data_IF_303039873528
#
_entry.id   IF_303039873528
#
_cell.length_a   1.000
_cell.length_b   1.000
_cell.length_c   1.000
_cell.angle_alpha   90.00
_cell.angle_beta   90.00
_cell.angle_gamma   90.00
#
_symmetry.space_group_name_H-M   'P 1'
#
loop_
_entity.id
_entity.type
_entity.pdbx_description
1 polymer ?
#
# COMPACT_ATOMS: atom_id res chain seq x y z
N UNK A 1 30.81 -30.79 -56.33
CA UNK A 1 30.73 -32.22 -54.54
C UNK A 1 31.26 -30.88 -53.18
N UNK A 2 31.63 -29.90 -53.33
CA UNK A 2 32.09 -29.36 -52.07
C UNK A 2 30.84 -28.82 -51.49
N UNK A 3 29.99 -28.07 -52.31
CA UNK A 3 28.90 -27.06 -52.02
C UNK A 3 27.75 -28.03 -51.42
N UNK A 4 27.35 -29.05 -51.63
CA UNK A 4 26.72 -30.32 -51.25
C UNK A 4 27.05 -30.08 -49.60
N UNK A 5 28.81 -30.09 -49.41
CA UNK A 5 29.00 -30.73 -47.64
C UNK A 5 28.97 -29.90 -47.23
N UNK A 6 28.95 -28.37 -47.91
CA UNK A 6 29.35 -26.83 -46.85
C UNK A 6 27.59 -26.58 -46.36
N UNK A 7 26.41 -26.69 -47.74
CA UNK A 7 25.42 -26.84 -47.13
C UNK A 7 25.08 -28.29 -45.99
N UNK A 8 25.33 -29.35 -46.11
CA UNK A 8 24.80 -30.04 -45.00
C UNK A 8 25.29 -29.60 -43.79
N UNK A 9 26.87 -29.10 -43.69
CA UNK A 9 27.78 -28.73 -42.63
C UNK A 9 26.63 -27.30 -41.93
N UNK A 10 26.31 -26.71 -42.57
CA UNK A 10 25.52 -25.41 -42.20
C UNK A 10 23.88 -25.83 -41.89
N UNK A 11 23.53 -26.51 -42.58
CA UNK A 11 22.09 -27.36 -42.24
C UNK A 11 22.13 -27.69 -40.92
N UNK A 12 23.30 -28.55 -40.92
CA UNK A 12 23.66 -29.36 -39.63
C UNK A 12 24.29 -28.72 -38.12
N UNK A 13 24.40 -27.37 -38.34
CA UNK A 13 24.89 -26.50 -37.52
C UNK A 13 23.42 -25.58 -37.04
N UNK A 14 22.76 -25.14 -37.69
CA UNK A 14 21.47 -24.84 -37.22
C UNK A 14 20.59 -25.64 -36.91
N UNK A 15 20.69 -26.83 -37.40
CA UNK A 15 19.51 -27.69 -36.91
C UNK A 15 19.99 -28.36 -35.11
N UNK A 16 21.47 -28.30 -35.16
CA UNK A 16 22.07 -27.88 -33.88
C UNK A 16 21.14 -26.93 -33.34
N UNK A 17 22.07 -25.91 -33.18
CA UNK A 17 21.03 -24.82 -32.65
C UNK A 17 19.56 -24.73 -32.08
N UNK A 18 19.21 -25.24 -33.04
CA UNK A 18 17.56 -25.39 -33.02
C UNK A 18 17.45 -26.56 -31.38
N UNK A 19 18.37 -27.97 -31.52
CA UNK A 19 18.06 -29.06 -30.94
C UNK A 19 18.96 -28.24 -29.19
N UNK A 20 19.87 -26.88 -29.67
CA UNK A 20 20.53 -27.06 -28.36
C UNK A 20 19.73 -25.89 -27.97
N UNK A 21 18.68 -25.02 -28.34
CA UNK A 21 18.19 -23.98 -28.39
C UNK A 21 16.96 -24.60 -27.37
N UNK A 22 16.26 -25.71 -27.89
CA UNK A 22 15.38 -26.66 -27.37
C UNK A 22 15.60 -27.03 -26.01
N UNK A 23 16.91 -27.97 -25.99
CA UNK A 23 17.78 -27.96 -24.76
C UNK A 23 17.97 -26.83 -23.81
N UNK A 24 18.40 -25.54 -24.17
CA UNK A 24 18.71 -24.48 -23.55
C UNK A 24 17.16 -24.13 -23.25
N UNK A 25 16.16 -23.85 -23.57
CA UNK A 25 14.56 -23.88 -23.05
C UNK A 25 14.47 -25.22 -22.11
N UNK A 26 14.36 -26.44 -22.61
CA UNK A 26 14.23 -27.41 -21.41
C UNK A 26 15.08 -27.08 -19.97
N UNK A 27 16.24 -26.72 -20.34
CA UNK A 27 17.45 -26.41 -19.33
C UNK A 27 16.74 -25.58 -18.25
N UNK A 28 16.12 -24.08 -19.04
CA UNK A 28 15.44 -22.51 -18.04
C UNK A 28 14.47 -22.90 -17.63
N UNK A 29 13.72 -24.03 -18.55
CA UNK A 29 12.57 -24.43 -17.73
C UNK A 29 12.22 -25.61 -16.18
N UNK A 30 13.62 -26.29 -16.54
CA UNK A 30 13.89 -27.32 -15.23
C UNK A 30 14.41 -26.26 -14.14
N UNK A 31 15.16 -24.63 -14.61
CA UNK A 31 15.22 -24.44 -13.22
C UNK A 31 13.81 -23.88 -13.05
N UNK A 32 13.44 -24.23 -11.74
CA UNK A 32 11.94 -24.48 -11.00
C UNK A 32 12.04 -22.66 -10.80
N UNK A 33 10.69 -22.51 -11.43
CA UNK A 33 10.44 -20.90 -11.42
C UNK A 33 10.92 -20.06 -10.74
N UNK A 34 10.48 -20.43 -9.49
CA UNK A 34 11.05 -19.13 -8.07
C UNK A 34 12.28 -18.86 -8.44
N UNK A 35 13.10 -19.68 -8.81
CA UNK A 35 14.73 -19.50 -9.10
C UNK A 35 15.12 -18.08 -9.95
N UNK A 36 14.53 -18.21 -10.63
CA UNK A 36 14.09 -17.39 -12.16
C UNK A 36 13.54 -15.80 -11.36
N UNK A 37 12.88 -16.26 -10.93
CA UNK A 37 12.21 -14.94 -10.12
C UNK A 37 12.80 -14.05 -9.29
N UNK A 38 14.06 -14.77 -8.97
CA UNK A 38 14.69 -14.06 -7.33
C UNK A 38 15.44 -12.97 -8.04
N UNK A 39 16.37 -12.97 -8.96
CA UNK A 39 16.83 -12.00 -9.86
C UNK A 39 15.91 -10.79 -10.05
N UNK A 40 14.69 -10.67 -10.25
CA UNK A 40 13.88 -9.89 -10.63
C UNK A 40 12.60 -9.02 -9.80
N UNK A 41 12.88 -10.04 -8.37
CA UNK A 41 11.88 -9.53 -7.34
C UNK A 41 12.40 -8.31 -6.90
N UNK A 42 13.70 -7.99 -6.52
CA UNK A 42 14.14 -6.98 -5.94
C UNK A 42 14.08 -5.71 -6.95
N UNK A 43 14.02 -5.60 -8.40
CA UNK A 43 13.55 -4.58 -9.34
C UNK A 43 12.89 -3.25 -8.61
N UNK A 44 13.23 -2.15 -8.97
CA UNK A 44 12.07 -0.85 -8.60
C UNK A 44 11.44 -1.03 -9.66
N UNK A 45 10.06 -0.62 -8.76
CA UNK A 45 8.62 -0.81 -9.64
C UNK A 45 8.92 0.62 -10.24
N UNK A 46 7.56 0.10 -11.22
CA UNK A 46 8.02 1.10 -12.24
C UNK A 46 6.97 2.69 -11.84
N UNK A 47 5.81 2.46 -10.65
CA UNK A 47 5.80 3.94 -10.18
C UNK A 47 5.92 3.57 -8.64
N UNK A 48 7.28 3.52 -8.60
CA UNK A 48 8.10 3.66 -6.68
C UNK A 48 7.28 5.00 -6.04
N UNK A 49 7.65 5.95 -6.77
CA UNK A 49 6.73 7.52 -5.98
C UNK A 49 5.86 6.85 -5.92
N UNK A 50 4.27 6.12 -6.22
CA UNK A 50 3.27 6.13 -5.85
C UNK A 50 3.31 4.92 -4.89
N UNK A 51 4.34 4.25 -4.83
CA UNK A 51 4.39 2.78 -3.95
C UNK A 51 4.69 3.02 -2.82
N UNK A 52 5.85 4.19 -2.62
CA UNK A 52 6.28 4.46 -1.70
C UNK A 52 5.43 5.53 -0.91
N UNK A 53 4.97 6.41 -1.39
CA UNK A 53 3.60 7.27 -0.85
C UNK A 53 2.81 6.18 -0.06
N UNK A 54 1.83 5.44 -0.99
CA UNK A 54 1.02 4.69 -0.39
C UNK A 54 1.31 3.58 0.86
N UNK A 55 2.33 3.08 0.92
CA UNK A 55 3.18 2.52 2.15
C UNK A 55 3.30 3.17 3.42
N UNK A 56 3.86 4.78 3.19
CA UNK A 56 4.13 5.56 4.29
C UNK A 56 2.78 5.82 4.77
N UNK A 57 1.88 6.13 4.14
CA UNK A 57 0.49 6.73 4.13
C UNK A 57 -0.46 5.40 4.55
N UNK A 58 -0.17 4.19 4.58
CA UNK A 58 -0.81 2.29 5.65
C UNK A 58 0.25 2.58 6.61
N UNK A 59 1.21 2.47 6.98
CA UNK A 59 1.90 2.47 7.64
C UNK A 59 1.45 4.06 8.94
N UNK A 60 1.61 4.88 8.61
CA UNK A 60 1.20 6.08 9.16
C UNK A 60 -0.63 6.22 9.94
N UNK A 61 -1.46 5.48 9.44
CA UNK A 61 -2.75 5.07 9.42
C UNK A 61 -2.84 3.83 10.67
N UNK A 62 -1.61 2.82 10.23
CA UNK A 62 -2.18 1.69 10.77
C UNK A 62 -1.58 2.01 12.26
N UNK A 63 -0.59 3.43 12.21
CA UNK A 63 0.16 3.93 14.01
C UNK A 63 -0.93 4.70 14.52
N UNK A 64 -1.74 5.11 13.62
CA UNK A 64 -2.77 6.43 14.49
C UNK A 64 -3.78 5.66 14.87
N UNK A 65 -4.36 4.74 14.06
CA UNK A 65 -5.51 3.87 14.80
C UNK A 65 -4.94 3.57 16.19
N UNK A 66 -4.14 2.54 15.89
CA UNK A 66 -3.59 2.39 17.57
C UNK A 66 -3.21 2.94 18.38
N UNK A 67 -2.64 4.07 17.77
CA UNK A 67 -2.59 5.01 18.83
C UNK A 67 -3.47 5.84 19.62
N UNK A 68 -4.98 5.95 18.64
CA UNK A 68 -6.07 6.67 19.09
C UNK A 68 -7.01 5.45 19.81
N UNK A 69 -6.68 4.38 19.57
CA UNK A 69 -7.35 3.11 20.72
C UNK A 69 -7.02 3.33 21.82
N UNK A 70 -5.74 2.79 21.75
CA UNK A 70 -4.74 2.84 23.28
C UNK A 70 -5.04 4.24 23.73
N UNK A 71 -4.92 5.64 23.32
CA UNK A 71 -5.57 6.96 24.12
C UNK A 71 -7.06 6.99 24.26
N UNK A 72 -8.03 6.35 23.35
CA UNK A 72 -9.30 6.06 23.83
C UNK A 72 -9.71 5.18 24.95
N UNK A 73 -8.88 4.34 25.72
CA UNK A 73 -8.89 3.19 26.49
C UNK A 73 -8.37 3.68 27.69
N UNK A 74 -7.14 4.50 27.71
CA UNK A 74 -6.54 5.19 28.87
C UNK A 74 -6.86 6.53 29.34
N UNK A 75 -7.68 7.34 28.16
CA UNK A 75 -7.96 8.73 28.34
C UNK A 75 -9.31 9.43 28.53
N UNK A 76 -9.86 8.35 29.02
CA UNK A 76 -11.37 8.30 29.01
C UNK A 76 -12.09 9.35 27.71
N UNK A 77 -11.56 9.10 26.42
CA UNK A 77 -11.59 9.92 25.15
C UNK A 77 -13.28 10.21 24.94
N UNK A 78 -14.15 8.88 25.63
CA UNK A 78 -15.27 9.19 25.17
C UNK A 78 -16.25 10.59 26.19
N UNK A 79 -15.83 10.97 26.67
CA UNK A 79 -16.52 11.60 27.73
C UNK A 79 -17.09 13.07 27.26
N UNK A 80 -15.45 13.26 26.20
CA UNK A 80 -15.91 14.74 25.60
C UNK A 80 -16.64 14.86 24.19
N UNK A 81 -17.73 16.04 23.58
CA UNK A 81 -17.97 16.09 22.16
C UNK A 81 -16.93 16.64 21.73
N UNK A 82 -16.55 15.44 20.80
CA UNK A 82 -15.24 16.37 19.44
C UNK A 82 -13.75 15.71 20.05
N UNK A 83 -13.99 14.99 21.23
CA UNK A 83 -12.62 14.96 21.66
C UNK A 83 -11.47 14.03 20.65
N UNK A 84 -12.41 13.41 20.15
CA UNK A 84 -11.70 11.97 19.76
C UNK A 84 -11.45 12.56 18.63
N UNK A 85 -12.65 13.88 17.73
CA UNK A 85 -11.64 14.01 16.34
C UNK A 85 -10.51 14.86 16.54
N UNK A 86 -10.46 15.67 17.52
CA UNK A 86 -9.13 16.46 17.91
C UNK A 86 -8.08 15.89 17.96
N UNK A 87 -8.57 14.85 18.73
CA UNK A 87 -7.27 13.56 19.18
C UNK A 87 -6.71 13.15 17.45
N UNK A 88 -7.71 12.71 17.10
CA UNK A 88 -7.12 12.35 15.72
C UNK A 88 -6.29 13.15 14.55
N UNK A 89 -7.08 14.66 14.62
CA UNK A 89 -5.96 15.50 13.68
C UNK A 89 -4.73 15.74 14.71
N UNK A 90 -4.50 15.85 15.74
CA UNK A 90 -3.11 15.79 16.74
C UNK A 90 -2.52 14.56 16.10
N UNK A 91 -2.93 13.34 16.42
CA UNK A 91 -2.45 11.98 16.57
C UNK A 91 -2.09 12.03 15.15
N UNK A 92 -2.52 12.23 14.01
CA UNK A 92 -1.98 12.26 12.64
C UNK A 92 -1.73 13.17 12.60
N UNK A 93 -1.11 14.68 12.96
CA UNK A 93 0.08 15.56 12.90
C UNK A 93 1.52 14.92 13.30
N UNK A 94 1.70 14.15 14.39
CA UNK A 94 2.46 13.55 15.03
C UNK A 94 2.87 12.33 14.73
N UNK A 95 1.84 10.97 14.19
CA UNK A 95 2.66 10.25 13.14
C UNK A 95 2.96 10.46 11.84
N UNK A 96 2.81 11.82 11.07
CA UNK A 96 3.20 12.05 9.75
C UNK A 96 5.20 12.08 9.90
N UNK A 97 5.68 11.88 11.05
CA UNK A 97 7.34 10.93 11.17
C UNK A 97 7.20 9.78 10.68
N UNK A 98 6.53 9.18 10.60
CA UNK A 98 6.08 7.28 10.76
C UNK A 98 6.31 7.48 9.06
N UNK A 99 5.31 8.24 8.17
CA UNK A 99 5.02 8.41 7.25
C UNK A 99 6.30 8.78 6.32
N UNK A 100 7.00 9.89 6.52
CA UNK A 100 7.64 10.24 5.83
C UNK A 100 9.36 9.04 6.62
N UNK A 101 8.99 8.54 7.38
CA UNK A 101 10.25 7.57 7.32
C UNK A 101 10.10 6.36 6.47
N UNK A 102 8.66 5.54 6.87
CA UNK A 102 8.78 4.43 5.87
C UNK A 102 8.92 4.40 4.17
N UNK A 103 8.06 5.78 3.86
CA UNK A 103 8.20 6.25 2.47
C UNK A 103 9.77 6.46 1.82
N UNK A 104 10.42 7.28 2.52
CA UNK A 104 11.49 7.80 2.66
C UNK A 104 12.72 6.58 2.30
N UNK A 105 12.58 5.76 3.46
CA UNK A 105 13.18 4.46 3.47
C UNK A 105 13.28 3.72 2.14
N UNK A 106 12.06 2.99 1.95
CA UNK A 106 11.50 2.46 1.01
C UNK A 106 11.84 3.24 -0.50
N UNK A 107 11.62 4.47 -0.79
CA UNK A 107 12.22 4.94 -2.06
C UNK A 107 13.74 4.90 -1.87
N UNK A 108 14.47 5.30 -1.19
CA UNK A 108 15.74 5.25 -1.01
C UNK A 108 16.47 3.52 -1.15
N UNK A 109 15.64 2.37 -0.81
CA UNK A 109 16.32 0.95 -0.72
C UNK A 109 15.89 0.60 -2.06
N UNK A 110 14.85 1.47 -3.18
CA UNK A 110 15.02 1.13 -4.40
C UNK A 110 15.69 1.73 -5.52
N UNK A 111 16.51 2.83 -4.80
CA UNK A 111 17.45 3.65 -5.50
C UNK A 111 16.79 4.58 -6.47
N UNK A 112 15.87 5.29 -5.88
CA UNK A 112 14.57 6.29 -6.17
C UNK A 112 15.60 8.02 -5.96
N UNK A 113 16.12 8.46 -7.46
CA UNK A 113 16.66 9.59 -7.22
C UNK A 113 16.08 10.62 -6.82
N UNK A 114 15.12 11.11 -6.83
CA UNK A 114 13.27 12.23 -7.08
C UNK A 114 13.06 12.46 -5.48
N UNK A 115 13.90 12.19 -4.77
CA UNK A 115 12.85 11.42 -3.36
C UNK A 115 12.13 13.02 -2.86
N UNK A 116 12.28 14.21 -3.13
CA UNK A 116 11.49 15.37 -2.93
C UNK A 116 10.25 14.87 -3.57
N UNK A 117 9.96 14.81 -5.03
CA UNK A 117 8.66 13.95 -5.34
C UNK A 117 8.11 13.21 -4.63
N UNK A 118 9.18 12.21 -4.15
CA UNK A 118 8.09 10.95 -3.05
C UNK A 118 7.80 11.78 -1.51
N UNK A 119 8.25 12.47 -1.24
CA UNK A 119 7.94 13.41 0.30
C UNK A 119 6.57 14.37 -0.19
N UNK A 120 6.64 14.78 -1.35
CA UNK A 120 5.52 15.90 -1.73
C UNK A 120 4.65 15.09 -1.65
N UNK A 121 4.29 13.93 -2.27
CA UNK A 121 3.34 12.88 -2.57
C UNK A 121 2.50 12.18 -1.61
N UNK A 122 3.63 11.75 -0.32
CA UNK A 122 3.19 10.96 0.40
C UNK A 122 2.80 12.10 1.86
N UNK A 123 3.23 13.19 1.87
CA UNK A 123 2.45 14.04 2.92
C UNK A 123 1.55 14.36 2.55
N UNK A 124 1.33 14.83 0.74
CA UNK A 124 -0.32 15.32 0.44
C UNK A 124 -1.13 14.42 0.02
N UNK A 125 -1.15 12.98 -0.02
CA UNK A 125 -1.58 11.76 -0.64
C UNK A 125 -3.09 11.92 0.17
N UNK A 126 -2.60 11.63 1.55
CA UNK A 126 -3.89 11.56 2.26
C UNK A 126 -4.70 12.76 2.57
N UNK A 127 -4.20 13.51 3.00
CA UNK A 127 -5.04 15.57 3.08
C UNK A 127 -5.89 15.67 2.35
N UNK A 128 -5.27 15.33 0.99
CA UNK A 128 -5.89 16.37 -0.25
C UNK A 128 -7.19 14.62 -0.29
N UNK A 129 -6.90 14.04 -0.71
CA UNK A 129 -8.00 13.24 -0.50
C UNK A 129 -8.96 13.23 0.58
N UNK A 130 -8.57 13.64 1.24
CA UNK A 130 -9.75 13.66 3.04
C UNK A 130 -10.59 15.03 2.25
N UNK A 131 -9.63 16.14 2.21
CA UNK A 131 -10.13 17.30 1.17
C UNK A 131 -11.15 17.49 0.34
N UNK A 132 -10.60 16.41 -0.49
CA UNK A 132 -11.79 16.62 -1.67
C UNK A 132 -13.02 16.13 -1.34
N UNK A 133 -12.77 14.71 -0.94
CA UNK A 133 -13.73 14.19 -0.20
C UNK A 133 -14.88 15.22 0.76
N UNK A 134 -14.57 15.72 1.65
CA UNK A 134 -15.09 16.75 2.78
C UNK A 134 -15.70 18.14 1.55
N UNK A 135 -14.87 18.38 1.03
CA UNK A 135 -15.07 19.65 0.39
C UNK A 135 -16.62 19.30 -0.75
N UNK A 136 -16.70 18.11 -1.00
CA UNK A 136 -17.76 18.01 -1.63
C UNK A 136 -19.03 17.55 -0.78
N UNK A 137 -19.06 17.04 -0.01
CA UNK A 137 -19.79 17.19 1.64
C UNK A 137 -20.18 17.92 1.89
N UNK A 138 -18.92 19.29 2.08
CA UNK A 138 -19.81 20.63 2.73
C UNK A 138 -20.15 21.30 1.85
N UNK A 139 -19.82 21.14 0.68
CA UNK A 139 -20.98 21.87 -0.17
C UNK A 139 -22.32 21.65 -0.29
N UNK A 140 -23.14 19.77 -0.09
CA UNK A 140 -24.15 19.33 -0.22
C UNK A 140 -24.44 19.88 1.08
N UNK A 141 -23.65 20.40 2.56
CA UNK A 141 -24.11 19.96 3.70
C UNK A 141 -24.72 21.82 3.53
N UNK A 142 -24.24 22.49 3.39
CA UNK A 142 -24.75 24.12 2.65
C UNK A 142 -25.51 24.42 1.85
N UNK A 143 -25.88 23.20 0.92
CA UNK A 143 -27.22 23.06 0.09
C UNK A 143 -28.21 23.33 0.93
N UNK A 144 -27.82 22.39 2.04
CA UNK A 144 -29.34 21.87 3.00
C UNK A 144 -29.33 22.88 4.54
N UNK A 145 -28.34 23.77 4.44
CA UNK A 145 -28.39 24.24 5.48
C UNK A 145 -28.40 23.69 6.83
N UNK A 146 -27.25 22.56 6.69
CA UNK A 146 -27.22 21.70 8.22
C UNK A 146 -26.35 22.09 8.64
N UNK A 147 -25.99 21.86 9.92
CA UNK A 147 -25.59 22.60 11.18
C UNK A 147 -24.25 22.03 11.04
N UNK A 148 -23.91 20.81 10.40
CA UNK A 148 -22.83 19.47 10.00
C UNK A 148 -21.78 20.07 9.22
N UNK A 149 -21.97 21.40 8.49
CA UNK A 149 -21.08 22.41 7.24
C UNK A 149 -19.82 22.43 8.32
N UNK A 150 -18.99 22.37 7.91
CA UNK A 150 -17.76 22.61 8.57
C UNK A 150 -17.29 23.93 8.26
N UNK A 151 -17.33 24.86 9.44
CA UNK A 151 -16.84 26.41 9.00
C UNK A 151 -15.48 26.49 8.72
N UNK A 152 -15.80 27.59 7.38
CA UNK A 152 -14.54 28.21 7.04
C UNK A 152 -13.09 27.95 7.93
N UNK A 153 -13.08 28.37 9.28
CA UNK A 153 -12.29 28.74 10.24
C UNK A 153 -11.14 27.05 10.46
N UNK A 154 -12.19 26.06 10.68
CA UNK A 154 -12.16 24.79 10.97
C UNK A 154 -11.32 24.31 9.76
N UNK A 155 -11.18 24.58 8.12
CA UNK A 155 -10.46 24.11 7.25
C UNK A 155 -8.97 24.58 7.10
N UNK A 156 -9.06 26.11 7.48
CA UNK A 156 -7.69 27.18 7.46
C UNK A 156 -7.09 26.41 8.92
N UNK A 157 -7.54 26.40 10.06
CA UNK A 157 -6.66 25.30 11.31
C UNK A 157 -6.34 24.18 11.11
N UNK A 158 -6.97 23.45 10.07
CA UNK A 158 -6.49 21.76 9.61
C UNK A 158 -5.37 22.10 8.69
N UNK A 159 -5.56 23.25 7.52
CA UNK A 159 -4.48 23.29 6.57
C UNK A 159 -3.29 24.01 7.23
N UNK A 160 -3.08 24.46 8.38
CA UNK A 160 -2.39 25.13 9.22
C UNK A 160 -1.32 24.20 10.06
N UNK A 161 -1.81 23.07 10.67
CA UNK A 161 -1.43 21.96 11.17
C UNK A 161 -0.97 21.66 10.41
N UNK A 162 -1.29 21.05 9.29
CA UNK A 162 -1.02 20.20 8.15
C UNK A 162 0.80 21.02 7.80
N UNK A 163 0.28 22.21 7.25
CA UNK A 163 1.40 22.98 6.94
C UNK A 163 2.87 23.04 7.56
N UNK A 164 2.53 23.17 8.77
CA UNK A 164 3.60 23.76 9.83
C UNK A 164 3.78 22.90 10.49
N UNK A 165 2.93 21.42 11.24
CA UNK A 165 3.37 20.68 12.11
C UNK A 165 3.51 19.25 11.31
N UNK A 166 2.62 18.65 10.47
CA UNK A 166 2.29 17.28 9.43
C UNK A 166 3.84 17.30 8.71
N UNK A 167 3.77 18.32 7.45
CA UNK A 167 4.83 18.66 6.33
C UNK A 167 6.03 18.92 6.55
N UNK A 168 6.45 19.25 7.81
CA UNK A 168 7.91 19.40 8.66
C UNK A 168 8.28 18.19 9.07
N UNK A 169 7.22 17.53 9.75
CA UNK A 169 7.57 16.00 10.38
C UNK A 169 7.79 15.47 9.49
N UNK A 170 6.93 15.59 8.43
CA UNK A 170 7.09 14.09 7.41
C UNK A 170 8.29 14.38 6.44
N UNK A 171 8.95 15.83 6.40
CA UNK A 171 9.66 15.97 6.01
C UNK A 171 11.67 15.72 6.77
N UNK A 172 11.21 15.49 7.99
CA UNK A 172 12.31 15.52 9.04
C UNK A 172 12.23 13.91 8.76
N UNK A 173 11.33 12.71 9.02
CA UNK A 173 10.50 11.60 9.00
C UNK A 173 11.83 10.93 7.51
N UNK A 174 11.56 11.77 6.60
CA UNK A 174 12.01 11.55 5.06
C UNK A 174 13.36 11.49 5.28
N UNK A 175 14.13 12.30 5.94
CA UNK A 175 15.52 12.61 5.79
C UNK A 175 16.34 11.39 6.43
N UNK A 176 15.09 11.07 7.64
CA UNK A 176 15.87 10.44 8.87
C UNK A 176 16.00 9.04 7.89
N UNK A 177 14.64 8.35 7.35
CA UNK A 177 14.14 7.06 6.64
C UNK A 177 15.34 7.04 5.41
N UNK A 178 15.47 7.90 5.06
CA UNK A 178 16.79 8.03 3.69
C UNK A 178 18.17 7.70 4.13
N UNK A 179 18.08 8.24 5.57
CA UNK A 179 19.74 8.75 5.85
C UNK A 179 19.80 6.53 6.57
N UNK A 180 19.24 6.62 7.39
CA UNK A 180 19.36 5.10 8.58
C UNK A 180 18.51 4.10 7.65
N UNK A 181 17.58 3.94 6.55
CA UNK A 181 16.76 2.98 6.14
C UNK A 181 17.19 2.73 4.71
N UNK A 182 17.73 4.01 4.02
CA UNK A 182 17.94 3.87 2.50
C UNK A 182 19.20 2.91 1.76
N UNK A 183 19.77 2.03 2.87
CA UNK A 183 20.49 0.94 1.77
C UNK A 183 19.90 -0.16 1.23
N UNK A 184 19.99 -0.32 0.43
CA UNK A 184 19.44 -1.64 0.16
C UNK A 184 19.64 -2.83 0.19
N UNK A 185 19.53 -4.04 1.36
CA UNK A 185 19.89 -4.85 1.89
C UNK A 185 19.07 -6.27 1.05
N UNK A 186 19.49 -6.21 -0.30
CA UNK A 186 19.08 -7.18 -1.32
C UNK A 186 20.02 -8.76 -1.18
N UNK A 187 19.04 -9.99 -0.62
CA UNK A 187 20.23 -10.81 -0.50
C UNK A 187 20.09 -11.71 -1.71
N UNK A 188 20.30 -11.49 -2.95
CA UNK A 188 20.64 -11.98 -4.18
C UNK A 188 20.99 -10.10 -5.23
N UNK A 189 22.10 -10.55 -6.13
CA UNK A 189 22.26 -9.31 -6.84
C UNK A 189 20.97 -8.83 -8.05
N UNK A 190 20.59 -8.14 -8.28
CA UNK A 190 19.30 -7.98 -8.95
C UNK A 190 19.84 -7.88 -10.32
N UNK A 191 19.11 -8.47 -11.44
CA UNK A 191 19.61 -8.09 -12.40
C UNK A 191 18.97 -6.89 -13.60
N UNK A 192 19.78 -6.47 -13.99
CA UNK A 192 18.81 -4.87 -14.75
C UNK A 192 18.41 -5.22 -15.85
N UNK A 193 18.61 -6.17 -16.57
CA UNK A 193 17.74 -6.32 -17.82
C UNK A 193 16.54 -7.20 -17.74
N UNK A 194 15.18 -6.87 -17.90
CA UNK A 194 14.41 -7.93 -17.80
C UNK A 194 14.72 -8.75 -18.66
N UNK A 195 14.37 -10.23 -18.37
CA UNK A 195 13.73 -11.48 -19.09
C UNK A 195 12.69 -11.24 -19.48
N UNK A 196 12.42 -11.75 -21.14
CA UNK A 196 11.84 -12.22 -22.05
C UNK A 196 10.45 -12.76 -21.26
N UNK A 197 9.41 -12.27 -21.33
CA UNK A 197 8.03 -13.06 -20.52
C UNK A 197 7.17 -13.27 -21.53
N UNK A 198 6.68 -14.75 -21.94
CA UNK A 198 5.92 -15.21 -22.74
C UNK A 198 4.65 -14.36 -22.47
N UNK A 199 3.81 -14.15 -23.47
CA UNK A 199 2.94 -13.11 -23.80
C UNK A 199 1.24 -14.23 -22.33
N UNK A 200 1.35 -13.50 -21.48
CA UNK A 200 0.19 -13.41 -20.38
C UNK A 200 -1.03 -14.03 -20.96
N UNK A 201 -1.88 -15.35 -20.59
CA UNK A 201 -3.46 -14.95 -20.88
C UNK A 201 -4.14 -14.39 -20.36
N UNK A 202 -5.29 -13.84 -21.13
CA UNK A 202 -5.75 -12.96 -20.46
C UNK A 202 -6.66 -12.94 -19.06
N UNK A 203 -6.54 -14.24 -18.23
CA UNK A 203 -7.01 -14.75 -17.05
C UNK A 203 -6.15 -14.06 -16.19
N UNK A 204 -5.02 -14.32 -16.66
CA UNK A 204 -3.69 -13.97 -15.76
C UNK A 204 -3.15 -12.38 -15.42
N UNK A 205 -4.19 -11.37 -16.01
CA UNK A 205 -3.72 -10.24 -16.12
C UNK A 205 -3.88 -9.74 -14.28
N UNK A 206 -3.26 -8.84 -14.18
CA UNK A 206 -2.96 -8.53 -12.93
C UNK A 206 -4.28 -7.75 -12.67
N UNK A 207 -5.08 -7.44 -13.55
CA UNK A 207 -6.62 -6.56 -13.32
C UNK A 207 -7.32 -8.08 -12.50
N UNK A 208 -7.16 -8.91 -13.82
CA UNK A 208 -8.41 -10.04 -13.52
C UNK A 208 -8.22 -11.23 -12.35
N UNK A 209 -6.91 -10.98 -11.96
CA UNK A 209 -6.22 -11.64 -10.63
C UNK A 209 -6.82 -11.16 -9.54
N UNK A 210 -6.61 -9.68 -9.52
CA UNK A 210 -6.57 -8.65 -8.49
C UNK A 210 -8.13 -8.71 -8.16
N UNK A 211 -9.18 -8.65 -9.07
CA UNK A 211 -10.68 -8.53 -8.94
C UNK A 211 -10.69 -10.05 -8.39
N UNK A 212 -10.90 -11.37 -8.92
CA UNK A 212 -11.22 -12.55 -8.80
C UNK A 212 -10.51 -13.21 -6.99
N UNK A 213 -9.18 -12.70 -6.95
CA UNK A 213 -8.64 -13.20 -5.96
C UNK A 213 -9.07 -12.03 -4.77
N UNK A 214 -9.22 -10.70 -4.83
CA UNK A 214 -10.61 -10.07 -3.96
C UNK A 214 -11.29 -10.20 -3.35
N UNK A 215 -12.28 -10.92 -4.35
CA UNK A 215 -13.79 -11.38 -4.17
C UNK A 215 -14.07 -12.08 -2.59
N UNK A 216 -13.18 -13.07 -2.12
CA UNK A 216 -13.00 -13.73 -1.04
C UNK A 216 -12.74 -12.65 -0.14
N UNK A 217 -11.70 -12.31 0.60
CA UNK A 217 -11.74 -10.89 1.51
C UNK A 217 -12.69 -9.86 1.61
N UNK A 218 -13.23 -9.84 0.34
CA UNK A 218 -13.98 -8.60 0.18
C UNK A 218 -15.56 -9.24 1.06
N UNK A 219 -15.93 -10.28 0.29
CA UNK A 219 -17.07 -10.97 0.98
C UNK A 219 -17.14 -11.27 2.44
N UNK A 220 -16.44 -11.58 2.72
CA UNK A 220 -15.97 -11.75 4.21
C UNK A 220 -15.73 -10.28 5.03
N UNK A 221 -15.27 -9.55 4.82
CA UNK A 221 -15.20 -7.60 5.23
C UNK A 221 -16.70 -7.30 5.01
N UNK A 222 -17.03 -7.60 4.02
CA UNK A 222 -18.92 -7.00 3.27
C UNK A 222 -19.75 -7.03 4.77
N UNK A 223 -19.97 -8.50 5.08
CA UNK A 223 -20.64 -9.08 5.92
C UNK A 223 -20.57 -8.79 7.53
N UNK A 224 -19.35 -8.06 8.10
CA UNK A 224 -18.96 -7.61 8.94
C UNK A 224 -19.39 -6.29 8.75
N UNK A 225 -19.32 -5.59 7.89
CA UNK A 225 -19.82 -3.63 8.02
C UNK A 225 -21.13 -3.07 7.13
N UNK A 226 -21.27 -4.75 7.13
CA UNK A 226 -23.18 -4.68 6.93
C UNK A 226 -23.49 -4.64 8.46
N UNK A 227 -22.96 -5.27 9.46
CA UNK A 227 -23.31 -5.69 10.71
C UNK A 227 -23.39 -4.44 11.56
N UNK A 228 -21.76 -3.88 11.10
CA UNK A 228 -21.91 -2.25 11.87
C UNK A 228 -22.24 -1.28 11.45
N UNK A 229 -22.77 -1.64 10.20
CA UNK A 229 -23.81 0.04 9.43
C UNK A 229 -25.43 -0.23 10.42
N UNK A 230 -25.63 -1.61 10.31
CA UNK A 230 -26.73 -1.81 10.89
C UNK A 230 -27.14 -1.55 12.22
N UNK A 231 -25.66 -1.62 13.09
CA UNK A 231 -25.86 -1.82 14.18
C UNK A 231 -26.06 -0.05 14.70
N UNK A 232 -25.37 0.96 13.72
CA UNK A 232 -24.85 2.71 13.77
C UNK A 232 -26.51 3.12 13.38
N UNK A 233 -27.30 2.69 12.75
CA UNK A 233 -28.25 3.22 12.23
C UNK A 233 -29.59 2.31 13.03
N UNK A 234 -29.37 1.41 13.61
CA UNK A 234 -31.34 0.47 14.74
C UNK A 234 -30.96 1.00 16.47
N UNK A 235 -29.96 1.95 16.56
CA UNK A 235 -29.76 2.06 18.18
C UNK A 235 -29.65 1.04 18.81
N UNK A 236 -29.54 0.05 18.40
CA UNK A 236 -29.31 -1.37 18.79
C UNK A 236 -27.99 -2.25 19.26
N UNK A 237 -27.88 -2.11 19.88
CA UNK A 237 -26.27 -2.75 19.69
C UNK A 237 -26.37 -3.84 20.07
N UNK A 238 -25.64 -5.10 18.58
CA UNK A 238 -26.14 -6.48 18.04
C UNK A 238 -25.33 -7.22 18.90
N UNK A 239 -25.39 -7.67 20.40
CA UNK A 239 -24.95 -8.67 21.08
C UNK A 239 -24.06 -9.86 20.40
N UNK A 240 -24.67 -10.34 18.99
CA UNK A 240 -24.15 -10.80 18.33
C UNK A 240 -22.66 -11.01 18.15
N UNK A 241 -22.22 -9.62 17.78
CA UNK A 241 -20.34 -9.25 17.63
C UNK A 241 -19.93 -9.59 19.37
N UNK A 242 -20.43 -9.23 20.28
CA UNK A 242 -19.72 -9.38 21.77
C UNK A 242 -19.54 -11.23 21.99
N UNK A 243 -21.02 -12.05 21.40
CA UNK A 243 -20.76 -13.55 21.59
C UNK A 243 -20.12 -14.23 20.53
N UNK A 244 -19.28 -13.42 19.81
CA UNK A 244 -18.70 -14.27 18.70
C UNK A 244 -17.28 -13.80 18.85
N UNK A 245 -17.03 -13.01 20.04
CA UNK A 245 -15.34 -12.85 20.84
C UNK A 245 -15.71 -13.80 21.96
N UNK A 246 -16.41 -13.68 22.39
CA UNK A 246 -17.03 -14.83 23.54
C UNK A 246 -16.80 -16.14 23.32
N UNK A 247 -17.30 -16.79 22.56
CA UNK A 247 -17.13 -18.22 22.27
C UNK A 247 -15.66 -18.47 21.66
N UNK A 248 -15.19 -17.45 20.96
CA UNK A 248 -13.64 -18.01 20.42
C UNK A 248 -12.79 -18.06 21.92
N UNK A 249 -12.75 -17.29 22.46
CA UNK A 249 -12.36 -17.85 24.05
C UNK A 249 -12.81 -18.29 24.96
N UNK A 250 -13.84 -18.89 25.23
CA UNK A 250 -14.09 -20.47 25.95
C UNK A 250 -13.94 -21.38 25.43
N UNK A 251 -13.92 -21.36 23.78
CA UNK A 251 -13.78 -22.84 22.90
C UNK A 251 -12.27 -23.37 22.69
N UNK A 252 -11.42 -22.55 23.97
CA UNK A 252 -10.19 -23.42 23.76
C UNK A 252 -9.88 -23.65 24.95
N UNK A 253 -10.95 -23.63 26.13
CA UNK A 253 -10.67 -24.11 27.39
C UNK A 253 -11.80 -25.13 27.78
N UNK A 254 -11.72 -26.26 27.00
CA UNK A 254 -12.51 -27.31 27.76
C UNK A 254 -11.75 -28.66 26.73
#
# INVERSE_FOLDING_TARGET
>A
MILMRTLRNDYAKYAREDDDLETLERDVSEESGWKLVHGDVFRPPHNLVLLSALVGTGAQLAMLVLLVILLAIIGMLYVGRGAIVTTFIVCYALTSFISGYVSGGLYSRNGGKNWIKSMILTASLFPFMCFGIGFILNTIAIFYGSLAAIPFGTMVVVFVIWAFISFPLALLGTVVGRNWSGAPNNPCRVKTIPRPIPEKKWYLTPSVVSLMGGLLPFGSIFIEMYFVFTSFWNYKVNVISTFLYEYEYWGSFS
#
